data_IF_814662674757
#
_entry.id   IF_814662674757
#
_cell.length_a   1.000
_cell.length_b   1.000
_cell.length_c   1.000
_cell.angle_alpha   90.00
_cell.angle_beta   90.00
_cell.angle_gamma   90.00
#
_symmetry.space_group_name_H-M   'P 1'
#
loop_
_entity.id
_entity.type
_entity.pdbx_description
1 polymer ?
#
# COMPACT_ATOMS: atom_id res chain seq x y z
N UNK A 1 36.62 4.94 0.77
CA UNK A 1 35.97 3.88 0.17
C UNK A 1 34.68 3.43 1.15
N UNK A 2 34.69 3.02 2.16
CA UNK A 2 33.44 2.74 2.93
C UNK A 2 32.31 3.62 2.90
N UNK A 3 32.26 4.54 2.45
CA UNK A 3 31.39 5.54 3.02
C UNK A 3 30.40 5.99 1.15
N UNK A 4 31.06 5.48 0.26
CA UNK A 4 30.59 5.83 -1.13
C UNK A 4 29.87 4.39 -1.49
N UNK A 5 30.10 2.95 -1.12
CA UNK A 5 29.33 1.64 -0.50
C UNK A 5 28.11 1.60 0.03
N UNK A 6 28.21 2.52 0.69
CA UNK A 6 26.73 3.03 1.60
C UNK A 6 26.03 4.04 1.00
N UNK A 7 26.32 4.79 0.19
CA UNK A 7 25.56 5.74 -0.52
C UNK A 7 24.76 4.83 -2.15
N UNK A 8 25.83 3.68 -2.51
CA UNK A 8 25.09 3.16 -3.31
C UNK A 8 24.05 1.96 -3.00
N UNK A 9 24.13 1.27 -2.00
CA UNK A 9 23.10 0.84 -1.31
C UNK A 9 21.76 1.08 -1.24
N UNK A 10 21.34 2.63 -0.89
CA UNK A 10 20.03 3.36 -0.80
C UNK A 10 19.65 3.34 -2.09
N UNK A 11 20.28 3.52 -3.13
CA UNK A 11 19.76 4.09 -4.68
C UNK A 11 18.48 2.94 -5.38
N UNK A 12 18.65 1.39 -4.66
CA UNK A 12 18.45 0.34 -5.20
C UNK A 12 16.86 0.17 -5.25
N UNK A 13 16.33 0.75 -4.31
CA UNK A 13 14.85 0.33 -4.23
C UNK A 13 13.93 1.04 -4.36
N UNK A 14 14.23 1.86 -5.50
CA UNK A 14 13.08 3.03 -6.06
C UNK A 14 12.37 2.48 -7.06
N UNK A 15 12.94 1.15 -7.48
CA UNK A 15 12.53 0.94 -9.33
C UNK A 15 11.05 -0.25 -9.51
N UNK A 16 10.78 -0.64 -8.06
CA UNK A 16 9.96 -1.79 -8.25
C UNK A 16 8.25 -0.87 -8.56
N UNK A 17 7.93 0.07 -8.11
CA UNK A 17 6.43 0.76 -8.23
C UNK A 17 6.29 1.26 -9.94
N UNK A 18 6.34 0.46 -10.78
CA UNK A 18 5.94 1.01 -12.28
C UNK A 18 4.96 -0.10 -12.81
N UNK A 19 4.80 -1.01 -12.31
CA UNK A 19 3.54 -1.75 -13.15
C UNK A 19 1.93 -2.35 -12.65
N UNK A 20 1.82 -1.38 -11.67
CA UNK A 20 0.37 -0.80 -11.00
C UNK A 20 -0.32 -0.21 -11.87
N UNK A 21 0.02 0.33 -12.98
CA UNK A 21 -1.30 0.44 -14.05
C UNK A 21 -1.35 -0.59 -15.33
N UNK A 22 -0.74 -1.93 -15.14
CA UNK A 22 -0.92 -3.29 -15.84
C UNK A 22 -2.15 -4.02 -15.21
N UNK A 23 -2.26 -3.71 -13.87
CA UNK A 23 -3.34 -4.30 -13.05
C UNK A 23 -4.84 -3.78 -13.71
N UNK A 24 -5.49 -4.37 -14.42
CA UNK A 24 -7.11 -4.49 -15.14
C UNK A 24 -7.84 -4.05 -13.88
N UNK A 25 -7.94 -4.34 -12.75
CA UNK A 25 -8.92 -4.32 -11.72
C UNK A 25 -8.66 -2.75 -11.09
N UNK A 26 -9.55 -2.21 -11.20
CA UNK A 26 -9.55 -1.03 -10.85
C UNK A 26 -9.35 -0.65 -9.14
N UNK A 27 -9.95 -1.20 -8.41
CA UNK A 27 -10.06 -1.74 -6.59
C UNK A 27 -8.33 -1.97 -6.06
N UNK A 28 -7.67 -3.36 -7.21
CA UNK A 28 -6.43 -3.98 -6.80
C UNK A 28 -5.58 -2.88 -7.52
N UNK A 29 -5.64 -2.30 -8.43
CA UNK A 29 -4.83 -1.07 -9.33
C UNK A 29 -4.80 0.36 -8.27
N UNK A 30 -5.35 0.80 -7.77
CA UNK A 30 -5.68 2.09 -6.94
C UNK A 30 -5.07 1.46 -5.57
N UNK A 31 -5.19 0.34 -4.88
CA UNK A 31 -4.40 -0.19 -3.81
C UNK A 31 -3.03 -0.06 -4.16
N UNK A 32 -2.25 -0.56 -5.30
CA UNK A 32 -0.92 -0.77 -5.31
C UNK A 32 -0.80 0.27 -5.63
N UNK A 33 -1.08 1.33 -6.49
CA UNK A 33 -0.32 2.75 -6.45
C UNK A 33 -0.27 3.51 -5.44
N UNK A 34 -1.24 3.20 -4.51
CA UNK A 34 -1.25 3.82 -3.12
C UNK A 34 -0.23 3.13 -2.23
N UNK A 35 -0.08 1.93 -2.47
CA UNK A 35 0.98 1.25 -1.50
C UNK A 35 2.18 1.57 -1.72
N UNK A 36 2.67 1.62 -3.14
CA UNK A 36 3.81 1.50 -3.72
C UNK A 36 4.10 2.82 -4.91
N UNK A 37 3.37 3.43 -5.48
CA UNK A 37 2.88 4.46 -6.14
C UNK A 37 3.57 5.83 -5.41
N UNK A 38 3.18 5.64 -4.23
CA UNK A 38 2.78 7.16 -3.36
C UNK A 38 1.78 7.73 -4.26
N UNK A 39 0.91 7.34 -4.85
CA UNK A 39 -0.40 8.17 -5.35
C UNK A 39 -1.26 8.41 -4.18
N UNK A 40 -2.24 9.21 -3.89
CA UNK A 40 -3.42 9.19 -3.01
C UNK A 40 -4.51 8.62 -3.29
N UNK A 41 -4.56 7.47 -3.70
CA UNK A 41 -6.04 6.75 -4.26
C UNK A 41 -6.85 5.97 -4.11
N UNK A 42 -6.76 5.61 -2.89
CA UNK A 42 -7.35 4.78 -1.98
C UNK A 42 -9.02 5.45 -1.89
N UNK A 43 -9.69 6.59 -2.17
CA UNK A 43 -10.81 6.97 -2.36
C UNK A 43 -11.15 6.59 -3.83
N UNK A 44 -10.87 6.20 -4.99
CA UNK A 44 -11.48 5.69 -5.93
C UNK A 44 -12.06 3.98 -5.90
N UNK A 45 -11.30 3.05 -4.33
CA UNK A 45 -11.21 2.14 -4.44
C UNK A 45 -13.04 1.80 -3.93
N UNK A 46 -13.51 1.30 -4.75
CA UNK A 46 -14.72 0.48 -5.00
C UNK A 46 -15.49 0.12 -3.88
N UNK A 47 -15.01 -1.08 -4.04
CA UNK A 47 -14.55 -2.43 -2.45
C UNK A 47 -14.68 -1.57 -1.38
N UNK A 48 -15.80 -1.24 -0.30
CA UNK A 48 -15.33 -0.99 0.99
C UNK A 48 -14.39 -1.58 2.28
N UNK A 49 -13.87 -2.55 1.85
CA UNK A 49 -13.42 -3.14 2.61
C UNK A 49 -11.86 -2.83 2.48
N UNK A 50 -11.69 -2.89 0.68
CA UNK A 50 -10.32 -2.72 0.48
C UNK A 50 -9.94 -1.63 0.53
N UNK A 51 -11.23 -0.57 0.01
CA UNK A 51 -10.94 1.13 0.78
C UNK A 51 -10.63 1.06 2.05
N UNK A 52 -11.24 0.74 3.30
CA UNK A 52 -10.43 1.04 4.49
C UNK A 52 -9.45 0.12 4.85
N UNK A 53 -8.86 -0.82 4.30
CA UNK A 53 -7.50 -1.59 4.05
C UNK A 53 -6.37 -0.98 3.71
N UNK A 54 -6.45 -0.27 2.26
CA UNK A 54 -5.56 0.79 1.64
C UNK A 54 -5.47 2.11 2.15
N UNK A 55 -6.71 2.62 3.18
CA UNK A 55 -6.59 3.89 3.59
C UNK A 55 -5.82 3.63 4.88
N UNK A 56 -6.01 2.66 5.54
CA UNK A 56 -5.07 2.19 6.87
C UNK A 56 -3.26 1.88 6.80
N UNK A 57 -3.34 1.34 5.72
CA UNK A 57 -1.53 0.60 5.10
C UNK A 57 -1.44 1.26 4.55
N UNK A 58 -1.79 2.29 3.19
CA UNK A 58 -0.96 3.21 2.17
C UNK A 58 -1.19 4.94 3.26
N UNK A 59 -2.34 5.15 3.27
CA UNK A 59 -2.01 6.33 3.59
C UNK A 59 -1.99 6.67 5.13
N UNK A 60 -2.19 5.84 6.06
CA UNK A 60 -1.90 5.80 7.37
C UNK A 60 -3.40 6.69 7.76
N UNK A 61 -4.43 6.78 7.72
CA UNK A 61 -5.60 7.19 7.74
C UNK A 61 -6.95 5.83 8.11
N UNK A 62 -7.46 6.32 8.96
CA UNK A 62 -8.41 5.56 9.91
C UNK A 62 -7.87 4.05 10.18
N UNK A 63 -8.84 3.14 10.72
CA UNK A 63 -8.49 2.38 11.57
C UNK A 63 -9.10 0.73 10.75
N UNK A 64 -8.07 -0.03 11.39
CA UNK A 64 -8.63 -1.34 10.27
C UNK A 64 -10.01 -2.24 11.01
N UNK A 65 -10.67 -1.21 12.02
CA UNK A 65 -11.87 -1.49 12.48
C UNK A 65 -13.28 -1.57 11.69
N UNK A 66 -12.63 -0.63 10.39
CA UNK A 66 -13.47 -0.42 9.63
C UNK A 66 -14.04 -1.88 8.49
N UNK A 67 -13.00 -2.74 8.43
CA UNK A 67 -13.02 -3.50 7.32
C UNK A 67 -13.90 -4.52 8.04
N UNK A 68 -14.89 -5.13 7.34
CA UNK A 68 -15.98 -6.55 7.72
C UNK A 68 -15.75 -7.55 7.37
N UNK A 69 -14.74 -7.79 6.32
CA UNK A 69 -14.12 -9.16 6.48
C UNK A 69 -13.06 -9.62 7.23
N UNK A 70 -12.81 -10.61 7.84
CA UNK A 70 -11.92 -10.55 9.39
C UNK A 70 -11.23 -11.25 9.09
N UNK A 71 -10.33 -11.71 8.06
CA UNK A 71 -9.06 -12.00 7.48
C UNK A 71 -8.52 -11.07 7.04
N UNK A 72 -8.71 -10.14 6.13
CA UNK A 72 -8.30 -8.89 5.63
C UNK A 72 -8.41 -7.57 7.05
N UNK A 73 -9.40 -8.18 7.85
CA UNK A 73 -9.11 -7.14 9.11
C UNK A 73 -8.02 -7.35 10.25
N UNK A 74 -7.46 -9.16 10.45
CA UNK A 74 -6.89 -9.10 10.56
C UNK A 74 -5.71 -8.67 9.66
N UNK A 75 -5.06 -8.78 9.06
CA UNK A 75 -4.25 -8.67 7.84
C UNK A 75 -3.70 -7.31 8.20
N UNK A 76 -4.70 -6.37 8.31
CA UNK A 76 -4.47 -4.99 8.42
C UNK A 76 -3.95 -4.53 9.54
N UNK A 77 -4.24 -5.23 10.91
CA UNK A 77 -3.71 -4.87 12.08
C UNK A 77 -2.45 -5.32 12.28
N UNK A 78 -2.25 -6.73 11.89
CA UNK A 78 -0.78 -7.33 11.96
C UNK A 78 0.35 -6.64 10.39
N UNK A 79 -0.35 -5.68 9.73
CA UNK A 79 0.55 -4.96 9.03
C UNK A 79 0.80 -3.26 9.45
N UNK A 80 -0.48 -3.04 10.48
CA UNK A 80 -0.42 -1.67 11.48
C UNK A 80 0.84 -1.97 12.52
N UNK A 81 1.02 -3.18 12.77
CA UNK A 81 1.36 -3.64 14.17
C UNK A 81 0.16 -3.81 15.42
N UNK A 82 -0.81 -3.68 15.44
CA UNK A 82 -2.11 -3.99 16.67
C UNK A 82 -2.79 -5.15 16.51
#
# INVERSE_FOLDING_TARGET
MHKIIAILLLSSSMGYAKYCWQIKNDDKRHLCESKFEGKKACWQIKNSDMQAYCEATAEHKRSCWKIKENDLKQMCRAERGF
#
